data_IF_159987049557
#
_entry.id   IF_159987049557
#
_cell.length_a   1.000
_cell.length_b   1.000
_cell.length_c   1.000
_cell.angle_alpha   90.00
_cell.angle_beta   90.00
_cell.angle_gamma   90.00
#
_symmetry.space_group_name_H-M   'P 1'
#
loop_
_entity.id
_entity.type
_entity.pdbx_description
1 polymer ?
#
# COMPACT_ATOMS: atom_id res chain seq x y z
N UNK A 1 -10.72 -9.93 14.06
CA UNK A 1 -10.11 -8.51 14.53
C UNK A 1 -8.27 -8.67 14.27
N UNK A 2 -8.22 -7.78 13.59
CA UNK A 2 -6.69 -7.46 13.35
C UNK A 2 -5.80 -7.21 14.81
N UNK A 3 -4.83 -7.67 14.79
CA UNK A 3 -4.27 -6.74 15.73
C UNK A 3 -3.77 -5.40 15.66
N UNK A 4 -4.03 -4.69 16.67
CA UNK A 4 -3.91 -2.75 16.14
C UNK A 4 -3.17 -2.27 17.02
N UNK A 5 -1.94 -1.52 16.71
CA UNK A 5 -1.24 -0.80 17.36
C UNK A 5 -1.50 1.01 16.99
N UNK A 6 -1.80 1.54 17.71
CA UNK A 6 -2.27 3.05 17.68
C UNK A 6 -0.57 3.61 17.85
N UNK A 7 0.20 4.56 16.68
CA UNK A 7 1.36 5.26 17.26
C UNK A 7 1.15 6.12 16.73
N UNK A 8 0.34 7.56 17.95
CA UNK A 8 0.00 8.97 17.40
C UNK A 8 0.91 10.10 18.08
N UNK A 9 1.35 10.86 17.16
CA UNK A 9 2.74 11.88 17.02
C UNK A 9 2.48 13.39 17.51
N UNK A 10 3.03 13.81 17.95
CA UNK A 10 2.80 15.06 18.10
C UNK A 10 3.25 16.10 16.79
N UNK A 11 3.86 15.31 15.78
CA UNK A 11 4.26 16.48 14.36
C UNK A 11 4.36 15.22 13.63
N UNK A 12 4.07 15.58 12.26
CA UNK A 12 4.32 15.15 10.71
C UNK A 12 6.22 14.57 10.68
N UNK A 13 6.94 15.10 11.31
CA UNK A 13 8.65 15.11 11.50
C UNK A 13 8.66 13.90 12.24
N UNK A 14 7.83 14.05 13.13
CA UNK A 14 7.86 13.11 14.61
C UNK A 14 7.28 11.48 13.50
N UNK A 15 6.49 11.82 13.48
CA UNK A 15 5.93 10.54 12.10
C UNK A 15 6.89 10.13 11.33
N UNK A 16 7.39 10.68 10.61
CA UNK A 16 8.39 10.39 9.51
C UNK A 16 9.49 9.83 10.00
N UNK A 17 10.59 10.16 11.38
CA UNK A 17 11.02 9.63 11.75
C UNK A 17 10.64 8.28 12.20
N UNK A 18 9.55 8.16 12.82
CA UNK A 18 9.76 6.69 13.40
C UNK A 18 8.99 5.51 12.18
N UNK A 19 8.28 6.21 11.02
CA UNK A 19 8.14 5.56 10.05
C UNK A 19 9.78 4.76 9.28
N UNK A 20 10.47 6.23 8.91
CA UNK A 20 11.61 5.83 8.61
C UNK A 20 12.71 4.90 9.47
N UNK A 21 12.99 4.70 10.29
CA UNK A 21 13.61 3.92 11.49
C UNK A 21 12.97 2.87 11.30
N UNK A 22 11.94 2.21 11.51
CA UNK A 22 10.89 0.93 11.69
C UNK A 22 11.02 0.20 10.01
N UNK A 23 10.78 1.46 8.96
CA UNK A 23 10.90 0.60 7.75
C UNK A 23 12.67 -0.21 7.33
N UNK A 24 13.18 1.02 7.57
CA UNK A 24 14.94 0.45 7.37
C UNK A 24 14.92 -1.07 8.95
N UNK A 25 14.83 -0.89 9.71
CA UNK A 25 14.77 -2.00 10.43
C UNK A 25 14.10 -3.32 9.52
N UNK A 26 12.54 -2.73 9.09
CA UNK A 26 11.76 -4.23 8.32
C UNK A 26 12.38 -4.74 7.21
N UNK A 27 13.30 -3.73 6.62
CA UNK A 27 14.40 -4.35 5.67
C UNK A 27 15.40 -5.11 6.12
N UNK A 28 16.26 -4.52 7.01
CA UNK A 28 17.02 -5.10 7.67
C UNK A 28 16.90 -6.57 8.40
N UNK A 29 16.07 -6.51 9.08
CA UNK A 29 15.29 -8.17 9.22
C UNK A 29 14.85 -8.65 8.08
N UNK A 30 14.52 -8.34 7.16
CA UNK A 30 13.66 -9.46 5.74
C UNK A 30 14.95 -9.64 5.63
N UNK A 31 16.77 -8.60 5.36
CA UNK A 31 17.71 -9.65 4.29
C UNK A 31 18.16 -10.52 4.85
N UNK A 32 18.20 -9.83 6.54
CA UNK A 32 19.47 -10.95 7.52
C UNK A 32 18.62 -12.15 7.51
N UNK A 33 17.04 -12.26 7.87
CA UNK A 33 16.36 -13.42 7.98
C UNK A 33 16.14 -14.65 6.53
N UNK A 34 15.84 -14.02 5.78
CA UNK A 34 15.33 -14.52 4.83
C UNK A 34 16.37 -14.54 3.40
N UNK A 35 17.35 -13.33 3.55
CA UNK A 35 18.03 -13.19 2.14
C UNK A 35 17.36 -12.37 1.37
N UNK A 36 16.41 -11.84 1.43
CA UNK A 36 15.81 -10.61 0.85
C UNK A 36 14.86 -10.26 1.20
N UNK A 37 14.46 -8.61 1.13
CA UNK A 37 12.86 -7.91 1.80
C UNK A 37 12.09 -7.47 0.66
N UNK A 38 10.35 -8.03 0.88
CA UNK A 38 9.89 -7.05 0.66
C UNK A 38 9.04 -5.95 0.85
N UNK A 39 9.00 -4.91 0.04
CA UNK A 39 8.39 -3.45 0.77
C UNK A 39 6.97 -3.64 -0.28
N UNK A 40 5.99 -3.51 0.14
CA UNK A 40 4.44 -3.24 -0.90
C UNK A 40 4.86 -1.66 -0.09
N UNK A 41 4.62 -0.82 -1.17
CA UNK A 41 4.26 0.74 -1.43
C UNK A 41 3.09 1.22 -1.96
N UNK A 42 2.41 2.47 -0.79
CA UNK A 42 1.56 3.26 -1.46
C UNK A 42 2.27 4.39 -2.29
N UNK A 43 1.29 5.10 -3.02
CA UNK A 43 1.61 6.59 -3.63
C UNK A 43 0.92 7.38 -2.62
N UNK A 44 1.14 8.69 -2.84
CA UNK A 44 0.66 9.64 -2.20
C UNK A 44 1.91 10.75 -1.24
N UNK A 45 1.13 11.57 -0.72
CA UNK A 45 2.75 12.76 -0.31
C UNK A 45 2.54 12.27 1.32
N UNK A 46 1.69 11.03 1.86
CA UNK A 46 2.08 11.13 3.32
C UNK A 46 3.30 10.27 3.45
N UNK A 47 3.53 8.89 2.38
CA UNK A 47 5.17 8.26 2.62
C UNK A 47 6.42 9.11 2.12
N UNK A 48 5.97 9.97 1.14
CA UNK A 48 7.07 10.96 0.46
C UNK A 48 8.54 11.48 1.09
N UNK A 49 8.34 11.40 2.26
CA UNK A 49 9.93 11.99 3.28
C UNK A 49 10.16 10.91 3.82
N UNK A 50 9.50 9.76 4.19
CA UNK A 50 9.98 8.62 4.56
C UNK A 50 11.19 7.98 3.49
N UNK A 51 10.36 7.93 1.93
CA UNK A 51 10.06 6.81 0.80
C UNK A 51 12.00 8.10 0.48
N UNK A 52 11.89 9.42 0.38
CA UNK A 52 13.14 9.99 0.26
C UNK A 52 14.51 9.66 1.24
N UNK A 53 13.70 9.73 2.65
CA UNK A 53 15.17 9.23 3.60
C UNK A 53 15.86 8.02 3.32
N UNK A 54 14.93 7.00 3.28
CA UNK A 54 15.29 5.52 2.62
C UNK A 54 16.10 5.38 1.90
N UNK A 55 15.57 5.97 0.45
CA UNK A 55 16.28 5.81 -0.35
C UNK A 55 18.06 6.53 -0.38
N UNK A 56 18.21 7.28 0.60
CA UNK A 56 19.83 7.77 0.69
C UNK A 56 20.28 6.57 1.93
N UNK A 57 19.94 6.15 1.86
CA UNK A 57 20.40 4.70 2.84
C UNK A 57 21.15 3.29 2.32
N UNK A 58 22.14 2.87 2.65
CA UNK A 58 22.84 2.19 2.12
C UNK A 58 22.15 0.58 2.76
N UNK A 59 21.15 0.27 1.98
CA UNK A 59 20.20 -1.00 3.03
C UNK A 59 20.65 -2.32 2.51
N UNK A 60 22.05 -2.35 1.32
CA UNK A 60 21.78 -3.63 0.37
C UNK A 60 20.47 -3.81 -0.84
N UNK A 61 20.04 -2.95 -1.69
CA UNK A 61 19.08 -2.51 -2.09
C UNK A 61 18.46 -4.05 -2.93
N UNK A 62 19.92 -4.43 -3.74
CA UNK A 62 19.31 -5.35 -4.67
C UNK A 62 18.81 -6.57 -4.04
N UNK A 63 18.71 -6.86 -2.92
CA UNK A 63 18.28 -7.98 -2.13
C UNK A 63 16.57 -7.13 -1.51
N UNK A 64 16.17 -6.18 -2.21
CA UNK A 64 15.10 -5.29 -1.68
C UNK A 64 14.22 -5.48 -3.01
N UNK A 65 12.69 -6.89 -3.30
CA UNK A 65 11.81 -6.36 -4.08
C UNK A 65 10.91 -5.08 -3.69
N UNK A 66 10.26 -3.84 -4.36
CA UNK A 66 9.54 -3.03 -4.03
C UNK A 66 8.54 -3.60 -4.97
N UNK A 67 6.79 -3.24 -4.76
CA UNK A 67 5.90 -3.99 -5.27
C UNK A 67 5.10 -3.49 -4.66
N UNK A 68 4.03 -2.44 -5.73
CA UNK A 68 2.90 -1.47 -5.66
C UNK A 68 1.84 -2.24 -4.50
N UNK A 69 0.83 -1.40 -3.50
CA UNK A 69 -0.39 -1.66 -2.85
C UNK A 69 -1.31 -1.64 -4.51
N UNK A 70 -1.29 -0.41 -5.18
CA UNK A 70 -2.16 -0.26 -6.20
C UNK A 70 -1.86 0.77 -7.07
N UNK A 71 -2.01 0.85 -8.54
CA UNK A 71 -2.01 1.50 -9.75
C UNK A 71 -3.26 2.01 -10.32
N UNK A 72 -3.01 3.23 -10.83
CA UNK A 72 -4.13 3.65 -11.53
C UNK A 72 -4.08 2.67 -12.80
N UNK A 73 -4.36 3.10 -13.93
CA UNK A 73 -4.51 1.85 -15.23
C UNK A 73 -3.71 3.02 -16.43
N UNK A 74 -2.98 3.47 -15.86
CA UNK A 74 -2.39 5.01 -16.85
C UNK A 74 -0.90 4.50 -17.17
N UNK A 75 -0.18 5.83 -18.32
CA UNK A 75 1.11 5.29 -18.55
C UNK A 75 1.57 5.28 -16.96
N UNK A 76 3.02 5.05 -17.28
CA UNK A 76 4.14 5.32 -15.86
C UNK A 76 4.50 6.40 -15.66
N UNK A 77 4.67 7.56 -16.91
CA UNK A 77 4.80 9.18 -16.83
C UNK A 77 3.50 9.86 -16.36
N UNK A 78 2.55 9.54 -16.26
CA UNK A 78 1.13 10.08 -16.05
C UNK A 78 1.51 10.90 -14.53
N UNK A 79 1.14 11.83 -14.76
CA UNK A 79 1.53 12.76 -13.14
C UNK A 79 0.76 11.79 -11.60
N UNK A 80 -0.65 10.96 -12.34
CA UNK A 80 -1.40 10.30 -11.39
C UNK A 80 -0.79 8.96 -10.96
N UNK A 81 0.09 8.87 -11.72
CA UNK A 81 1.04 6.91 -11.50
C UNK A 81 1.21 7.08 -10.11
N UNK A 82 1.06 6.16 -9.59
CA UNK A 82 1.84 5.58 -8.66
C UNK A 82 3.36 4.82 -8.75
N UNK A 83 3.65 4.88 -9.86
CA UNK A 83 4.60 4.17 -10.54
C UNK A 83 5.89 5.07 -10.62
N UNK A 84 5.41 6.46 -11.37
CA UNK A 84 6.00 8.12 -11.24
C UNK A 84 6.55 7.90 -10.03
N UNK A 85 5.46 8.72 -8.97
CA UNK A 85 5.45 8.74 -7.40
C UNK A 85 6.92 7.87 -6.94
N UNK A 86 6.71 6.90 -6.64
CA UNK A 86 7.75 5.47 -6.21
C UNK A 86 8.93 5.79 -7.30
N UNK A 87 9.66 5.66 -8.08
CA UNK A 87 10.18 6.10 -9.24
C UNK A 87 10.85 7.65 -8.47
N UNK A 88 10.05 8.49 -8.61
CA UNK A 88 10.70 10.09 -8.19
C UNK A 88 11.07 10.00 -6.48
N UNK A 89 11.03 8.89 -5.86
CA UNK A 89 10.76 9.21 -4.37
C UNK A 89 11.90 8.22 -3.72
N UNK A 90 11.29 7.09 -3.95
CA UNK A 90 11.51 5.76 -3.33
C UNK A 90 12.92 5.21 -4.26
N UNK A 91 13.00 5.33 -5.60
CA UNK A 91 13.67 4.41 -6.09
C UNK A 91 14.95 5.77 -6.67
N UNK A 92 15.94 6.16 -6.16
CA UNK A 92 16.65 7.21 -6.30
C UNK A 92 17.84 7.11 -5.36
N UNK A 93 18.83 7.59 -6.04
CA UNK A 93 20.45 7.25 -4.52
C UNK A 93 20.79 5.78 -5.11
N UNK A 94 20.88 5.16 -3.48
CA UNK A 94 21.22 3.83 -3.44
C UNK A 94 19.58 2.43 -3.49
N UNK A 95 18.47 3.48 -3.51
CA UNK A 95 17.07 3.11 -3.59
C UNK A 95 17.12 2.65 -5.12
N UNK A 96 17.28 3.51 -5.99
CA UNK A 96 17.21 2.83 -7.74
C UNK A 96 18.14 1.31 -7.84
N UNK A 97 18.57 1.12 -7.30
CA UNK A 97 19.29 -0.79 -7.03
C UNK A 97 17.78 -1.86 -6.32
N UNK A 98 17.16 -1.94 -6.09
CA UNK A 98 15.78 -2.33 -5.84
C UNK A 98 15.38 -2.94 -6.72
N UNK A 99 14.64 -4.42 -7.11
CA UNK A 99 14.27 -4.87 -7.59
C UNK A 99 12.42 -4.01 -7.61
N UNK A 100 12.26 -3.36 -8.71
CA UNK A 100 10.74 -3.27 -9.07
C UNK A 100 9.90 -3.35 -9.57
N UNK A 101 8.54 -4.07 -8.85
CA UNK A 101 7.60 -4.67 -9.20
C UNK A 101 6.04 -3.86 -9.29
N UNK A 102 5.84 -3.42 -10.72
CA UNK A 102 5.07 -2.65 -11.01
C UNK A 102 3.83 -3.62 -11.08
N UNK A 103 2.53 -2.84 -11.40
CA UNK A 103 1.59 -2.87 -11.76
C UNK A 103 0.47 -2.88 -13.61
N UNK A 104 1.07 -1.50 -13.43
CA UNK A 104 0.56 -1.28 -14.77
C UNK A 104 1.55 -2.39 -15.63
N UNK A 105 0.75 -2.76 -17.22
CA UNK A 105 1.46 -3.39 -17.73
C UNK A 105 1.19 -3.25 -19.22
N UNK A 106 1.31 -4.05 -20.21
CA UNK A 106 0.90 -3.78 -22.13
C UNK A 106 -0.58 -3.86 -21.89
N UNK A 107 -1.32 -4.20 -21.15
CA UNK A 107 -2.43 -4.33 -21.50
C UNK A 107 -3.51 -3.06 -21.56
N UNK A 108 -4.86 -3.24 -22.44
CA UNK A 108 -5.49 -1.92 -22.79
C UNK A 108 -6.02 -1.63 -21.55
N UNK A 109 -6.40 -3.19 -20.63
CA UNK A 109 -7.37 -2.62 -19.13
C UNK A 109 -6.41 -3.26 -18.12
N UNK A 110 -7.09 -2.81 -16.97
CA UNK A 110 -6.17 -3.61 -15.73
C UNK A 110 -6.91 -5.19 -15.78
N UNK A 111 -8.25 -5.23 -16.15
CA UNK A 111 -9.06 -6.65 -16.05
C UNK A 111 -8.06 -6.97 -16.79
N UNK A 112 -7.75 -7.37 -18.35
CA UNK A 112 -6.91 -7.78 -18.63
C UNK A 112 -4.94 -8.31 -18.06
N UNK A 113 -5.07 -7.22 -18.12
CA UNK A 113 -3.47 -6.91 -17.38
C UNK A 113 -3.08 -7.83 -15.82
N UNK A 114 -4.63 -8.43 -15.51
CA UNK A 114 -4.38 -8.95 -14.15
C UNK A 114 -3.73 -10.21 -13.89
N UNK A 115 -3.82 -11.22 -14.91
CA UNK A 115 -2.73 -11.94 -14.96
C UNK A 115 -1.49 -12.13 -15.07
N UNK A 116 -0.81 -11.19 -15.62
CA UNK A 116 0.26 -10.70 -15.34
C UNK A 116 0.98 -10.28 -14.36
N UNK A 117 -0.21 -9.14 -13.54
CA UNK A 117 0.44 -8.57 -12.47
C UNK A 117 0.19 -10.14 -11.70
N UNK A 118 -0.36 -10.50 -11.54
CA UNK A 118 -0.99 -11.98 -10.49
C UNK A 118 0.19 -12.83 -10.15
N UNK A 119 1.18 -13.21 -11.51
CA UNK A 119 2.33 -13.78 -12.01
C UNK A 119 3.34 -13.09 -11.07
N UNK A 120 3.41 -12.12 -11.46
CA UNK A 120 4.55 -11.14 -11.12
C UNK A 120 4.85 -11.20 -9.20
N UNK A 121 3.22 -10.95 -9.27
CA UNK A 121 3.08 -10.63 -7.47
C UNK A 121 2.96 -11.98 -6.68
N UNK A 122 2.63 -13.42 -7.41
CA UNK A 122 3.30 -14.34 -7.13
C UNK A 122 4.78 -15.38 -6.48
N UNK A 123 5.07 -14.39 -7.67
CA UNK A 123 7.22 -14.50 -7.41
C UNK A 123 7.70 -13.75 -6.19
N UNK A 124 7.43 -12.63 -5.64
CA UNK A 124 7.55 -12.27 -4.48
C UNK A 124 7.56 -13.21 -3.01
N UNK A 125 8.65 -13.19 -2.59
CA UNK A 125 8.42 -13.64 -1.14
C UNK A 125 7.25 -13.34 -0.03
N UNK A 126 6.72 -14.66 0.59
CA UNK A 126 6.14 -13.97 1.64
C UNK A 126 6.46 -15.25 2.60
N UNK A 127 6.34 -14.16 4.18
CA UNK A 127 5.20 -13.04 3.68
C UNK A 127 5.81 -11.94 3.74
N UNK A 128 5.47 -10.85 3.19
CA UNK A 128 5.83 -9.24 3.08
C UNK A 128 6.36 -8.28 4.76
N UNK A 129 7.92 -8.33 3.95
CA UNK A 129 8.24 -7.57 5.83
C UNK A 129 7.42 -6.55 6.24
N UNK A 130 7.00 -5.63 4.85
CA UNK A 130 5.83 -4.62 5.41
C UNK A 130 5.70 -4.06 4.59
N UNK A 131 3.64 -3.62 4.54
CA UNK A 131 3.33 -3.05 3.53
C UNK A 131 2.60 -1.89 4.12
N UNK A 132 3.07 -0.77 3.28
CA UNK A 132 2.47 0.87 3.53
C UNK A 132 0.54 1.22 2.46
N UNK A 133 -0.04 1.18 3.74
CA UNK A 133 -1.62 1.23 3.06
C UNK A 133 -1.73 3.48 3.59
N UNK A 134 -2.51 3.82 2.84
CA UNK A 134 -3.14 5.05 2.98
C UNK A 134 -4.06 4.95 3.33
N UNK A 135 -5.40 5.93 3.46
CA UNK A 135 -6.80 5.80 3.43
C UNK A 135 -7.44 7.07 3.13
N UNK A 136 -8.63 6.67 2.23
CA UNK A 136 -9.50 7.33 1.22
C UNK A 136 -10.39 8.34 2.53
N UNK A 137 -10.93 9.55 2.31
CA UNK A 137 -11.91 10.18 3.35
C UNK A 137 -13.08 9.54 2.93
N UNK A 138 -13.50 8.62 2.14
CA UNK A 138 -14.52 7.09 2.15
C UNK A 138 -14.21 6.34 2.48
N UNK A 139 -12.93 5.65 3.54
CA UNK A 139 -12.40 4.76 4.09
C UNK A 139 -12.02 3.79 3.23
N UNK A 140 -11.74 3.92 1.75
CA UNK A 140 -11.02 3.04 1.08
C UNK A 140 -9.70 3.00 1.85
N UNK A 141 -8.93 1.55 0.99
CA UNK A 141 -7.68 1.46 1.06
C UNK A 141 -7.01 0.84 -0.05
N UNK A 142 -5.68 1.23 0.10
CA UNK A 142 -5.14 0.58 -1.78
C UNK A 142 -6.02 1.33 -2.65
N UNK A 143 -6.87 0.56 -3.91
CA UNK A 143 -7.89 0.88 -4.53
C UNK A 143 -8.92 -0.08 -4.37
N UNK A 144 -8.95 -0.64 -3.07
CA UNK A 144 -10.05 -1.26 -2.33
C UNK A 144 -11.13 -0.07 -1.93
N UNK A 145 -12.55 0.23 -2.99
CA UNK A 145 -13.14 1.63 -3.22
C UNK A 145 -14.70 0.63 -2.57
N UNK A 146 -15.53 1.65 -2.17
CA UNK A 146 -16.97 1.43 -1.52
C UNK A 146 -17.52 1.00 -2.81
N UNK A 147 -18.17 -0.02 -2.72
CA UNK A 147 -19.21 -0.08 -3.85
C UNK A 147 -18.87 -0.39 -4.95
N UNK A 148 -17.25 0.05 -5.20
CA UNK A 148 -16.69 -0.63 -6.91
C UNK A 148 -16.86 -1.73 -7.59
N UNK A 149 -16.36 -2.08 -8.84
CA UNK A 149 -17.01 -3.15 -9.73
C UNK A 149 -15.59 -3.68 -9.21
N UNK A 150 -15.66 -4.92 -8.99
CA UNK A 150 -14.64 -5.70 -8.42
C UNK A 150 -13.92 -5.97 -6.89
N UNK A 151 -14.78 -5.29 -6.11
CA UNK A 151 -14.73 -4.82 -4.80
C UNK A 151 -14.88 -6.66 -4.22
N UNK A 152 -15.73 -7.08 -4.83
CA UNK A 152 -16.11 -8.51 -4.02
C UNK A 152 -14.85 -9.82 -4.49
N UNK A 153 -14.21 -9.57 -5.30
CA UNK A 153 -13.02 -10.23 -5.77
C UNK A 153 -11.45 -9.30 -4.85
N UNK A 154 -11.77 -8.55 -4.41
CA UNK A 154 -10.64 -8.15 -3.84
C UNK A 154 -10.39 -8.27 -2.42
N UNK A 155 -11.88 -8.42 -1.75
CA UNK A 155 -12.16 -8.56 -0.57
C UNK A 155 -12.40 -10.14 -0.15
N UNK A 156 -12.74 -11.14 -1.15
CA UNK A 156 -13.69 -12.60 -0.82
C UNK A 156 -12.34 -13.65 -1.58
N UNK A 157 -11.62 -13.09 -2.29
CA UNK A 157 -10.70 -14.04 -3.33
C UNK A 157 -9.35 -14.52 -2.92
N UNK A 158 -8.99 -15.75 -3.25
CA UNK A 158 -7.62 -16.22 -2.92
C UNK A 158 -6.58 -15.38 -3.97
N UNK A 159 -7.03 -14.42 -4.66
CA UNK A 159 -5.95 -13.89 -5.74
C UNK A 159 -5.27 -12.91 -5.02
N UNK A 160 -4.33 -12.88 -5.13
CA UNK A 160 -3.16 -11.47 -4.61
C UNK A 160 -3.44 -9.92 -5.08
N UNK A 161 -3.89 -9.83 -6.78
CA UNK A 161 -4.09 -8.76 -7.20
C UNK A 161 -5.56 -8.87 -7.93
N UNK A 162 -6.01 -7.29 -8.32
CA UNK A 162 -7.29 -7.64 -9.00
C UNK A 162 -7.38 -6.40 -9.62
N UNK A 163 -8.16 -6.10 -10.82
CA UNK A 163 -8.58 -4.78 -11.20
C UNK A 163 -9.80 -4.65 -10.31
N UNK A 164 -10.07 -3.44 -10.23
CA UNK A 164 -11.35 -2.35 -9.68
C UNK A 164 -11.61 -1.28 -10.71
N UNK A 165 -12.62 -0.98 -11.07
CA UNK A 165 -13.65 -0.12 -11.27
C UNK A 165 -14.06 1.05 -11.13
N UNK A 166 -13.23 2.13 -10.06
CA UNK A 166 -14.48 2.58 -8.93
C UNK A 166 -15.47 3.28 -9.50
N UNK A 167 -16.15 4.08 -8.53
CA UNK A 167 -17.17 4.72 -9.18
C UNK A 167 -16.90 6.70 -8.97
N UNK A 168 -16.34 7.43 -10.24
CA UNK A 168 -16.48 8.19 -10.37
C UNK A 168 -16.87 9.13 -9.22
N UNK A 169 -15.65 9.94 -8.61
CA UNK A 169 -16.52 11.11 -7.66
C UNK A 169 -15.33 11.96 -7.23
N UNK A 170 -15.45 12.73 -6.17
CA UNK A 170 -14.33 13.56 -6.09
C UNK A 170 -13.20 12.90 -5.39
N UNK A 171 -13.19 11.96 -4.89
CA UNK A 171 -12.25 10.85 -4.44
C UNK A 171 -11.03 10.29 -5.38
N UNK A 172 -11.93 9.51 -6.30
CA UNK A 172 -11.56 8.72 -7.59
C UNK A 172 -10.80 9.75 -8.81
N UNK A 173 -11.34 11.12 -8.75
CA UNK A 173 -11.25 11.29 -9.76
C UNK A 173 -11.88 10.58 -11.53
N UNK A 174 -11.78 11.16 -12.52
CA UNK A 174 -11.96 10.17 -13.78
C UNK A 174 -11.31 9.45 -13.73
N UNK A 175 -9.87 9.12 -13.47
CA UNK A 175 -9.28 7.76 -13.81
C UNK A 175 -9.64 6.66 -12.56
N UNK A 176 -10.88 5.62 -12.90
CA UNK A 176 -11.68 5.00 -12.54
C UNK A 176 -11.03 3.54 -12.14
N UNK A 177 -10.74 2.95 -13.55
CA UNK A 177 -10.06 1.88 -13.56
C UNK A 177 -8.41 1.72 -12.76
N UNK A 178 -8.17 0.92 -11.86
CA UNK A 178 -6.72 0.37 -11.11
C UNK A 178 -6.86 -0.80 -11.07
N UNK A 179 -5.96 -1.12 -10.80
CA UNK A 179 -4.86 -2.72 -10.27
C UNK A 179 -4.49 -2.22 -8.56
N UNK A 180 -4.99 -3.30 -7.77
CA UNK A 180 -5.00 -3.43 -6.76
C UNK A 180 -4.55 -4.73 -5.85
N UNK A 181 -3.80 -5.29 -4.84
CA UNK A 181 -3.98 -5.76 -3.97
C UNK A 181 -4.80 -6.18 -3.31
N UNK A 182 -4.97 -7.23 -3.28
CA UNK A 182 -6.40 -7.93 -2.14
C UNK A 182 -6.34 -8.12 -1.32
N UNK A 183 -7.27 -8.44 -0.47
CA UNK A 183 -7.39 -8.32 1.25
C UNK A 183 -6.31 -9.55 1.50
N UNK A 184 -6.53 -10.53 0.67
CA UNK A 184 -5.42 -11.76 1.31
C UNK A 184 -4.22 -11.56 0.90
N UNK A 185 -3.89 -11.06 -0.36
CA UNK A 185 -2.42 -10.04 -0.12
C UNK A 185 -1.93 -9.25 0.81
N UNK A 186 -2.86 -8.79 1.29
CA UNK A 186 -2.74 -7.41 2.09
C UNK A 186 -2.39 -8.41 3.64
N UNK A 187 -3.02 -9.50 4.30
CA UNK A 187 -2.92 -10.88 4.98
C UNK A 187 -1.99 -11.00 4.90
N UNK A 188 -1.17 -11.54 4.03
CA UNK A 188 0.67 -12.20 3.85
C UNK A 188 1.61 -10.97 4.00
N UNK A 189 1.01 -9.99 5.10
CA UNK A 189 2.08 -9.17 5.68
C UNK A 189 2.91 -9.42 6.89
N UNK A 190 3.81 -9.44 7.40
CA UNK A 190 4.21 -9.47 9.13
C UNK A 190 3.78 -8.22 9.60
N UNK A 191 3.90 -6.74 8.77
CA UNK A 191 3.21 -5.82 9.68
C UNK A 191 2.69 -5.03 8.30
N UNK A 192 1.65 -4.13 8.85
CA UNK A 192 0.50 -3.24 7.67
C UNK A 192 0.83 -1.77 8.53
N UNK A 193 1.37 -0.99 8.18
CA UNK A 193 1.36 0.44 8.87
C UNK A 193 0.84 1.30 8.00
N UNK A 194 -0.48 1.80 8.20
CA UNK A 194 -0.88 2.47 8.15
C UNK A 194 -1.22 4.13 8.07
N UNK A 195 -0.98 4.52 7.22
CA UNK A 195 -0.23 5.89 7.14
C UNK A 195 -2.00 6.84 7.11
N UNK A 196 -2.24 7.67 8.05
CA UNK A 196 -3.10 8.87 8.26
C UNK A 196 -2.69 9.65 9.16
N UNK A 197 -3.30 10.67 8.35
CA UNK A 197 -2.85 12.39 9.02
C UNK A 197 -4.22 13.43 8.57
N UNK A 198 -4.52 14.56 10.20
CA UNK A 198 -5.02 15.25 9.94
C UNK A 198 -6.28 14.75 10.59
N UNK A 199 -7.21 15.57 11.55
CA UNK A 199 -8.44 15.24 12.01
C UNK A 199 -9.61 14.59 11.61
N UNK A 200 -9.36 15.23 9.95
CA UNK A 200 -10.57 14.47 9.43
C UNK A 200 -9.89 13.03 9.04
N UNK A 201 -8.83 12.64 8.18
CA UNK A 201 -8.63 11.37 8.73
C UNK A 201 -8.62 10.61 9.52
N UNK A 202 -8.66 10.73 11.04
CA UNK A 202 -8.41 10.57 11.99
C UNK A 202 -10.36 9.88 12.18
N UNK A 203 -10.74 10.79 11.83
CA UNK A 203 -12.12 10.78 12.51
C UNK A 203 -12.97 9.19 11.66
N UNK A 204 -12.58 9.48 9.95
CA UNK A 204 -12.90 8.22 9.13
C UNK A 204 -12.01 7.00 9.84
N UNK A 205 -11.18 7.16 10.29
CA UNK A 205 -10.50 6.03 10.78
C UNK A 205 -11.33 5.38 12.05
N UNK A 206 -11.44 6.14 13.13
CA UNK A 206 -12.54 6.01 14.33
C UNK A 206 -13.78 5.48 13.51
N UNK A 207 -14.08 6.11 13.14
CA UNK A 207 -15.72 5.73 12.31
C UNK A 207 -15.74 3.97 11.44
N UNK A 208 -13.94 4.04 11.08
CA UNK A 208 -14.11 2.63 10.28
C UNK A 208 -13.61 1.13 11.74
N UNK A 209 -12.57 2.08 12.28
CA UNK A 209 -12.68 1.06 13.78
C UNK A 209 -13.84 0.63 14.30
N UNK A 210 -14.85 1.41 14.97
CA UNK A 210 -16.28 1.00 15.65
C UNK A 210 -17.36 0.19 14.81
N UNK A 211 -16.71 -0.77 13.22
CA UNK A 211 -17.48 -1.11 12.51
C UNK A 211 -18.61 -0.82 11.57
N UNK A 212 -19.25 -1.83 11.26
CA UNK A 212 -20.09 -1.35 10.03
C UNK A 212 -20.41 -2.43 8.63
N UNK A 213 -20.52 -2.31 7.93
CA UNK A 213 -20.53 -2.89 6.45
C UNK A 213 -18.79 -2.50 6.00
N UNK A 214 -18.18 -3.60 5.23
CA UNK A 214 -17.15 -3.60 5.16
C UNK A 214 -17.34 -2.51 3.26
N UNK A 215 -18.03 -3.18 2.70
CA UNK A 215 -18.36 -2.15 1.29
C UNK A 215 -18.41 -0.66 1.59
N UNK A 216 -19.30 -0.28 2.81
CA UNK A 216 -19.16 1.41 2.84
C UNK A 216 -17.56 1.60 3.27
N UNK A 217 -16.82 1.08 3.76
CA UNK A 217 -15.27 1.39 4.22
C UNK A 217 -14.82 0.48 4.04
N UNK A 218 -13.88 0.13 2.96
CA UNK A 218 -13.00 -1.71 2.57
C UNK A 218 -12.20 -1.88 3.90
N UNK A 219 -11.34 -0.27 4.17
CA UNK A 219 -10.78 -0.02 5.44
C UNK A 219 -11.16 -1.44 6.85
N UNK A 220 -12.28 -1.31 7.14
CA UNK A 220 -12.97 -2.56 7.90
C UNK A 220 -12.72 -3.90 7.82
N UNK A 221 -12.52 -4.22 6.53
CA UNK A 221 -11.95 -5.65 6.19
C UNK A 221 -10.39 -5.60 6.85
N UNK A 222 -9.52 -5.07 6.28
CA UNK A 222 -7.93 -4.32 6.70
C UNK A 222 -8.62 -5.02 8.54
N UNK A 223 -9.17 -4.00 9.13
CA UNK A 223 -9.02 -3.73 10.80
C UNK A 223 -9.70 -5.01 11.49
N UNK A 224 -10.68 -5.92 10.38
CA UNK A 224 -11.57 -7.16 11.05
C UNK A 224 -10.35 -8.33 10.58
N UNK A 225 -9.93 -8.21 10.25
CA UNK A 225 -9.22 -9.65 9.87
C UNK A 225 -8.13 -10.21 10.63
N UNK A 226 -8.24 -11.38 11.30
CA UNK A 226 -7.57 -11.67 12.19
C UNK A 226 -6.07 -12.18 12.15
N UNK A 227 -5.60 -12.39 10.75
CA UNK A 227 -4.37 -12.56 10.71
C UNK A 227 -3.59 -11.15 10.47
N UNK A 228 -3.85 -10.38 10.33
CA UNK A 228 -3.53 -8.89 9.92
C UNK A 228 -2.77 -8.06 11.20
N UNK A 229 -1.33 -8.29 11.23
CA UNK A 229 -0.40 -6.64 12.22
C UNK A 229 -0.69 -5.34 11.41
N UNK A 230 -1.35 -4.25 12.84
CA UNK A 230 -1.42 -3.52 11.81
C UNK A 230 -0.89 -2.38 12.78
N UNK A 231 0.04 -1.33 12.31
CA UNK A 231 0.51 0.05 12.84
C UNK A 231 -0.39 0.78 12.22
N UNK A 232 -1.08 1.93 12.81
CA UNK A 232 -1.57 2.78 12.54
C UNK A 232 -0.87 4.22 12.95
N UNK A 233 -0.54 5.01 12.14
CA UNK A 233 0.69 6.07 12.25
C UNK A 233 -0.48 7.35 12.43
N UNK A 234 -0.23 8.56 13.18
CA UNK A 234 -1.42 9.43 12.74
C UNK A 234 -0.37 10.59 13.40
N UNK A 235 -0.51 11.46 12.68
CA UNK A 235 0.22 12.93 13.14
C UNK A 235 -0.86 14.12 12.72
N UNK A 236 -0.96 15.31 13.33
CA UNK A 236 -2.12 16.41 13.05
C UNK A 236 -1.48 17.02 11.60
#
# INVERSE_FOLDING_TARGET
>A
MATIIEKFFDSKEALTAELSATLEQSLRDGISNDGRAVLMVSGGSSPAAAYKHLSTLDLNWQHVDVAMVDERWVDASHEKSNEAFINSTLLQNYGAAANFVTMKNSAETAQQGTAVCEAAYAALKRPYDVTILGMGPDGHTASLFPHAEGLDVGLNSDQLVCAINAIESDVTGSITERMTLTLNAIAQSKVVKLLISGDEKLAVYKQAKAGGDVNDMPLRAVLNHPSINIEVYWAP
#
